data_IF_574906049974
#
_entry.id   IF_574906049974
#
_cell.length_a   1.000
_cell.length_b   1.000
_cell.length_c   1.000
_cell.angle_alpha   90.00
_cell.angle_beta   90.00
_cell.angle_gamma   90.00
#
_symmetry.space_group_name_H-M   'P 1'
#
loop_
_entity.id
_entity.type
_entity.pdbx_description
1 polymer ?
#
# COMPACT_ATOMS: atom_id res chain seq x y z
N UNK A 1 45.96 29.14 4.50
CA UNK A 1 46.06 28.42 3.11
C UNK A 1 45.61 27.01 2.95
N UNK A 2 43.78 26.23 3.71
CA UNK A 2 43.33 25.69 3.54
C UNK A 2 42.95 24.29 2.43
N UNK A 3 44.00 23.65 2.09
CA UNK A 3 43.34 22.78 0.77
C UNK A 3 42.31 21.78 1.09
N UNK A 4 41.34 22.12 0.33
CA UNK A 4 40.29 21.20 0.40
C UNK A 4 40.36 20.19 -0.40
N UNK A 5 40.84 18.97 -0.21
CA UNK A 5 40.62 17.94 -0.67
C UNK A 5 39.21 17.13 -1.40
N UNK A 6 38.98 17.67 -2.31
CA UNK A 6 37.35 17.14 -3.11
C UNK A 6 37.24 15.47 -3.22
N UNK A 7 37.02 15.08 -2.62
CA UNK A 7 37.06 13.43 -2.50
C UNK A 7 35.76 13.31 -4.00
N UNK A 8 36.05 12.93 -4.80
CA UNK A 8 35.48 12.41 -6.00
C UNK A 8 34.97 11.26 -5.90
N UNK A 9 33.83 10.98 -5.23
CA UNK A 9 32.83 9.99 -5.07
C UNK A 9 32.87 9.14 -6.79
N UNK A 10 33.07 8.60 -7.62
CA UNK A 10 32.91 7.79 -8.67
C UNK A 10 31.80 6.87 -8.54
N UNK A 11 30.54 7.66 -8.25
CA UNK A 11 29.26 6.76 -8.65
C UNK A 11 29.57 6.33 -10.15
N UNK A 12 30.37 4.87 -10.00
CA UNK A 12 30.49 3.87 -11.33
C UNK A 12 28.52 4.00 -11.29
N UNK A 13 28.34 4.79 -12.58
CA UNK A 13 27.19 4.81 -13.52
C UNK A 13 27.17 3.19 -14.12
N UNK A 14 26.59 2.14 -13.59
CA UNK A 14 25.82 1.52 -14.51
C UNK A 14 25.41 1.67 -14.97
N UNK A 15 26.01 1.46 -16.51
CA UNK A 15 25.16 1.91 -17.77
C UNK A 15 24.57 0.18 -17.43
N UNK A 16 23.29 0.59 -17.70
CA UNK A 16 22.01 -0.60 -17.83
C UNK A 16 22.64 -0.92 -19.09
N UNK A 17 23.10 -1.89 -19.32
CA UNK A 17 22.95 -2.50 -20.58
C UNK A 17 21.65 -2.97 -21.15
N UNK A 18 21.11 -2.14 -21.55
CA UNK A 18 19.56 -2.45 -22.06
C UNK A 18 18.76 -3.98 -22.64
N UNK A 19 20.23 -5.06 -22.34
CA UNK A 19 19.48 -6.46 -23.16
C UNK A 19 19.85 -7.44 -21.90
N UNK A 20 18.90 -6.72 -20.49
CA UNK A 20 18.63 -7.80 -19.46
C UNK A 20 17.76 -8.09 -20.33
N UNK A 21 17.67 -9.93 -20.40
CA UNK A 21 16.18 -10.46 -20.74
C UNK A 21 15.65 -10.62 -19.47
N UNK A 22 14.60 -9.84 -19.64
CA UNK A 22 13.97 -10.08 -18.33
C UNK A 22 13.44 -11.42 -18.05
N UNK A 23 13.61 -11.75 -16.66
CA UNK A 23 13.10 -12.91 -16.51
C UNK A 23 11.26 -13.07 -16.50
N UNK A 24 10.83 -13.71 -16.67
CA UNK A 24 9.52 -14.18 -16.96
C UNK A 24 8.61 -13.54 -15.69
N UNK A 25 9.03 -14.11 -14.42
CA UNK A 25 8.46 -13.14 -13.31
C UNK A 25 9.15 -11.77 -12.36
N UNK A 26 9.72 -11.56 -13.43
CA UNK A 26 9.77 -10.34 -13.06
C UNK A 26 8.93 -9.24 -12.72
N UNK A 27 8.61 -8.36 -11.82
CA UNK A 27 7.69 -7.38 -11.22
C UNK A 27 7.82 -6.05 -12.31
N UNK A 28 6.35 -5.93 -12.80
CA UNK A 28 5.82 -4.50 -13.30
C UNK A 28 7.31 -3.62 -12.92
N UNK A 29 7.66 -3.16 -14.42
CA UNK A 29 8.77 -2.04 -14.73
C UNK A 29 7.46 -0.74 -14.02
N UNK A 30 7.98 0.39 -13.89
CA UNK A 30 7.37 1.83 -14.12
C UNK A 30 6.59 1.73 -15.39
N UNK A 31 7.32 1.12 -16.32
CA UNK A 31 6.95 1.77 -17.96
C UNK A 31 5.72 0.67 -18.13
N UNK A 32 5.78 -0.09 -17.35
CA UNK A 32 4.71 -1.04 -17.88
C UNK A 32 3.05 -0.45 -17.01
N UNK A 33 3.90 0.09 -16.09
CA UNK A 33 2.29 0.34 -15.06
C UNK A 33 1.99 1.76 -15.53
N UNK A 34 2.73 2.13 -16.66
CA UNK A 34 2.07 3.83 -17.35
C UNK A 34 1.33 2.88 -18.84
N UNK A 35 1.98 2.47 -19.08
CA UNK A 35 1.30 1.70 -20.29
C UNK A 35 0.07 1.12 -19.93
N UNK A 36 0.00 0.04 -19.04
CA UNK A 36 -1.44 -0.91 -18.25
C UNK A 36 -2.17 0.69 -18.26
N UNK A 37 -1.78 1.92 -17.31
CA UNK A 37 -2.97 3.19 -17.33
C UNK A 37 -3.49 3.22 -18.78
N UNK A 38 -2.68 3.54 -19.62
CA UNK A 38 -3.10 3.97 -21.10
C UNK A 38 -3.92 2.54 -21.46
N UNK A 39 -3.53 1.50 -21.23
CA UNK A 39 -4.69 0.96 -22.10
C UNK A 39 -5.91 0.54 -21.46
N UNK A 40 -5.64 0.88 -20.43
CA UNK A 40 -7.47 0.46 -19.11
C UNK A 40 -7.76 1.60 -19.55
N UNK A 41 -7.36 2.80 -19.50
CA UNK A 41 -7.94 4.09 -19.72
C UNK A 41 -8.78 4.23 -21.67
N UNK A 42 -7.98 3.84 -22.59
CA UNK A 42 -8.37 4.02 -23.53
C UNK A 42 -9.50 2.86 -23.62
N UNK A 43 -9.51 1.94 -23.07
CA UNK A 43 -10.44 0.64 -23.00
C UNK A 43 -11.86 1.38 -23.06
N UNK A 44 -11.88 2.30 -22.07
CA UNK A 44 -13.67 3.20 -21.65
C UNK A 44 -13.98 3.12 -22.13
N UNK A 45 -15.41 3.75 -22.08
CA UNK A 45 -16.17 4.24 -23.08
C UNK A 45 -16.59 5.65 -23.00
N UNK A 46 -16.36 6.11 -21.42
CA UNK A 46 -16.15 7.36 -20.97
C UNK A 46 -15.14 7.55 -20.40
N UNK A 47 -13.80 8.56 -21.20
CA UNK A 47 -12.85 9.29 -20.27
C UNK A 47 -13.20 9.83 -18.80
N UNK A 48 -14.14 10.16 -18.37
CA UNK A 48 -14.17 11.29 -17.33
C UNK A 48 -14.47 10.18 -16.27
N UNK A 49 -14.59 8.79 -16.06
CA UNK A 49 -15.51 7.96 -15.25
C UNK A 49 -14.14 7.96 -14.01
N UNK A 50 -14.92 7.93 -12.79
CA UNK A 50 -13.81 7.60 -11.53
C UNK A 50 -13.74 6.45 -11.56
N UNK A 51 -12.39 6.35 -12.19
CA UNK A 51 -11.46 4.83 -12.29
C UNK A 51 -10.33 4.91 -11.17
N UNK A 52 -10.56 3.86 -10.26
CA UNK A 52 -9.79 3.79 -9.72
C UNK A 52 -8.75 2.47 -9.53
N UNK A 53 -8.02 2.47 -9.73
CA UNK A 53 -6.58 0.75 -9.56
C UNK A 53 -6.85 0.48 -8.00
N UNK A 54 -7.32 -0.77 -8.13
CA UNK A 54 -6.99 -1.70 -6.61
C UNK A 54 -5.80 -2.51 -6.46
N UNK A 55 -5.49 -2.75 -7.53
CA UNK A 55 -4.59 -3.79 -7.77
C UNK A 55 -4.41 -3.67 -9.36
N UNK A 56 -2.75 -3.93 -9.27
CA UNK A 56 -1.92 -4.11 -10.78
C UNK A 56 -0.99 -4.91 -10.86
N UNK A 57 -0.54 -5.93 -11.05
CA UNK A 57 0.41 -6.87 -10.98
C UNK A 57 0.34 -8.08 -12.28
N UNK A 58 1.67 -8.23 -12.07
CA UNK A 58 1.61 -9.56 -13.34
C UNK A 58 0.56 -10.48 -13.22
N UNK A 59 0.38 -11.02 -14.60
CA UNK A 59 -0.91 -12.27 -14.70
C UNK A 59 0.21 -13.40 -14.95
N UNK A 60 0.17 -14.19 -14.11
CA UNK A 60 0.62 -15.08 -13.72
C UNK A 60 1.18 -16.28 -15.10
N UNK A 61 2.41 -16.50 -15.41
CA UNK A 61 2.75 -16.81 -16.67
C UNK A 61 2.37 -18.54 -16.71
N UNK A 62 2.37 -18.78 -17.93
CA UNK A 62 2.00 -20.38 -17.27
C UNK A 62 2.87 -21.33 -17.01
N UNK A 63 3.22 -22.22 -16.01
CA UNK A 63 4.23 -23.13 -15.36
C UNK A 63 5.05 -23.73 -15.94
N UNK A 64 4.24 -24.19 -17.25
CA UNK A 64 4.69 -24.95 -18.06
C UNK A 64 5.76 -24.41 -19.11
N UNK A 65 5.51 -22.76 -19.64
CA UNK A 65 6.26 -22.26 -20.19
C UNK A 65 7.03 -21.70 -19.41
N UNK A 66 7.22 -21.07 -18.19
CA UNK A 66 8.11 -20.89 -17.31
C UNK A 66 9.50 -21.56 -17.31
N UNK A 67 8.64 -22.79 -17.00
CA UNK A 67 9.45 -23.93 -16.71
C UNK A 67 10.83 -24.61 -18.03
N UNK A 68 9.97 -24.50 -18.95
CA UNK A 68 10.52 -25.21 -20.62
C UNK A 68 11.47 -23.52 -20.69
N UNK A 69 11.30 -22.39 -20.51
CA UNK A 69 12.17 -21.19 -20.86
C UNK A 69 13.24 -21.20 -20.00
N UNK A 70 12.78 -21.51 -18.57
CA UNK A 70 14.30 -21.79 -17.87
C UNK A 70 15.42 -23.13 -17.96
N UNK A 71 14.75 -24.41 -18.69
CA UNK A 71 15.55 -25.26 -18.87
C UNK A 71 16.14 -25.30 -20.21
N UNK A 72 15.73 -24.47 -21.03
CA UNK A 72 15.94 -24.10 -22.48
C UNK A 72 17.53 -23.03 -22.57
N UNK A 73 17.85 -22.78 -21.11
CA UNK A 73 19.28 -21.76 -20.70
C UNK A 73 18.57 -20.42 -21.66
N UNK A 74 17.54 -20.13 -21.44
CA UNK A 74 16.70 -18.79 -22.06
C UNK A 74 16.52 -18.81 -23.65
N UNK A 75 16.94 -20.10 -23.95
CA UNK A 75 17.00 -19.93 -26.02
C UNK A 75 15.47 -19.96 -26.25
N UNK A 76 14.90 -20.12 -25.47
CA UNK A 76 12.89 -20.06 -26.20
C UNK A 76 12.77 -18.78 -25.82
N UNK A 77 11.54 -18.07 -26.67
CA UNK A 77 10.46 -17.61 -26.78
C UNK A 77 10.30 -17.41 -25.29
N UNK A 78 10.35 -15.76 -24.52
CA UNK A 78 9.49 -15.42 -23.29
C UNK A 78 8.10 -15.79 -23.64
N UNK A 79 7.05 -15.85 -22.23
CA UNK A 79 6.11 -15.89 -22.34
C UNK A 79 5.27 -14.66 -22.41
N UNK A 80 4.02 -14.53 -22.92
CA UNK A 80 3.35 -13.02 -23.40
C UNK A 80 3.72 -12.48 -21.92
N UNK A 81 3.97 -11.03 -21.85
CA UNK A 81 3.96 -10.43 -20.76
C UNK A 81 2.65 -9.56 -20.58
N UNK A 82 1.92 -10.14 -19.63
CA UNK A 82 0.67 -9.72 -18.97
C UNK A 82 0.38 -9.04 -18.09
N UNK A 83 -0.42 -8.15 -17.61
CA UNK A 83 -0.86 -7.77 -16.18
C UNK A 83 -2.18 -8.01 -16.16
N UNK A 84 -2.59 -8.74 -14.32
CA UNK A 84 -3.79 -8.67 -13.99
C UNK A 84 -4.50 -7.41 -13.17
N UNK A 85 -5.79 -6.79 -13.48
CA UNK A 85 -5.64 -5.70 -13.10
C UNK A 85 -7.22 -5.67 -12.49
N UNK A 86 -7.10 -4.84 -11.46
CA UNK A 86 -8.45 -5.13 -10.40
C UNK A 86 -8.40 -3.17 -10.69
N UNK A 87 -9.77 -2.68 -11.46
CA UNK A 87 -10.43 -1.36 -10.73
C UNK A 87 -11.66 -1.24 -10.54
N UNK A 88 -11.94 -0.37 -10.09
CA UNK A 88 -13.45 0.28 -9.83
C UNK A 88 -13.76 0.92 -10.57
N UNK A 89 -15.16 1.15 -11.25
CA UNK A 89 -15.47 1.93 -12.13
C UNK A 89 -17.05 1.99 -11.74
N UNK A 90 -17.97 3.06 -11.91
CA UNK A 90 -18.64 3.38 -11.51
C UNK A 90 -19.94 2.43 -10.24
N UNK A 91 -18.64 2.86 -9.13
CA UNK A 91 -19.27 1.18 -7.88
C UNK A 91 -19.54 0.20 -8.33
N UNK A 92 -18.24 -0.75 -9.64
CA UNK A 92 -18.16 -1.64 -10.29
C UNK A 92 -17.34 -2.46 -9.98
N UNK A 93 -16.85 -3.57 -9.45
CA UNK A 93 -15.45 -4.04 -9.23
C UNK A 93 -14.97 -4.57 -11.18
N UNK A 94 -14.26 -4.67 -11.76
CA UNK A 94 -13.89 -4.99 -13.02
C UNK A 94 -12.10 -5.78 -12.68
N UNK A 95 -12.21 -6.64 -13.43
CA UNK A 95 -10.89 -7.39 -13.63
C UNK A 95 -10.37 -7.99 -14.83
N UNK A 96 -9.50 -7.22 -14.97
CA UNK A 96 -8.98 -6.75 -16.87
C UNK A 96 -7.23 -7.94 -16.93
N UNK A 97 -7.09 -8.39 -18.32
CA UNK A 97 -5.77 -8.96 -18.16
C UNK A 97 -5.49 -8.09 -19.49
N UNK A 98 -3.88 -7.62 -19.27
CA UNK A 98 -3.84 -6.45 -20.34
C UNK A 98 -2.64 -6.90 -20.91
N UNK A 99 -2.68 -7.39 -21.91
CA UNK A 99 -0.95 -7.66 -22.90
C UNK A 99 -0.26 -6.73 -23.27
N UNK A 100 1.24 -6.57 -23.01
CA UNK A 100 1.74 -5.45 -22.81
C UNK A 100 2.47 -5.32 -24.18
N UNK A 101 2.44 -6.51 -24.88
CA UNK A 101 2.83 -7.25 -25.95
C UNK A 101 2.21 -6.31 -27.40
N UNK A 102 1.27 -6.73 -27.18
CA UNK A 102 -0.17 -5.99 -28.02
C UNK A 102 -0.71 -4.84 -27.83
N UNK A 103 -0.39 -4.50 -26.74
CA UNK A 103 -1.00 -3.33 -26.43
C UNK A 103 -2.61 -3.28 -26.03
N UNK A 104 -2.93 -3.98 -25.67
CA UNK A 104 -4.63 -4.14 -25.94
C UNK A 104 -5.08 -5.22 -24.50
N UNK A 105 -6.42 -4.98 -23.97
CA UNK A 105 -7.22 -5.77 -22.98
C UNK A 105 -7.93 -7.18 -23.74
N UNK A 106 -6.94 -8.02 -23.33
CA UNK A 106 -7.67 -9.52 -23.71
C UNK A 106 -8.90 -9.91 -23.45
N UNK A 107 -8.82 -9.78 -21.64
CA UNK A 107 -10.43 -10.05 -21.16
C UNK A 107 -10.67 -9.05 -20.33
N UNK A 108 -12.01 -8.74 -20.19
CA UNK A 108 -12.60 -7.96 -18.77
C UNK A 108 -14.11 -8.35 -18.67
N UNK A 109 -13.94 -8.44 -17.44
CA UNK A 109 -15.42 -8.87 -16.57
C UNK A 109 -15.47 -7.93 -15.27
N UNK A 110 -16.89 -7.78 -15.11
CA UNK A 110 -17.35 -7.17 -13.95
C UNK A 110 -17.41 -8.85 -12.81
N UNK A 111 -17.09 -8.12 -12.10
CA UNK A 111 -16.95 -9.38 -10.48
C UNK A 111 -18.30 -8.79 -9.92
N UNK A 112 -18.87 -10.23 -9.77
CA UNK A 112 -20.04 -10.59 -8.99
C UNK A 112 -20.58 -10.96 -7.94
N UNK A 113 -19.49 -11.40 -7.50
CA UNK A 113 -19.46 -12.37 -5.89
C UNK A 113 -19.60 -11.46 -4.86
N UNK A 114 -19.11 -12.34 -3.60
CA UNK A 114 -18.78 -11.47 -2.44
C UNK A 114 -17.38 -10.92 -1.96
N UNK A 115 -17.61 -9.96 -1.28
CA UNK A 115 -16.20 -8.72 -0.68
C UNK A 115 -16.10 -8.19 -1.81
N UNK A 116 -14.84 -7.35 -1.75
CA UNK A 116 -14.16 -6.38 -2.62
C UNK A 116 -13.06 -6.17 -2.45
N UNK A 117 -12.81 -5.25 -3.31
CA UNK A 117 -11.10 -5.69 -3.46
C UNK A 117 -10.53 -4.30 -2.71
N UNK A 118 -8.76 -4.45 -2.23
CA UNK A 118 -8.58 -3.69 -1.42
C UNK A 118 -8.45 -2.27 -1.45
N UNK A 119 -8.68 -1.18 -0.23
CA UNK A 119 -8.46 -0.18 -0.17
C UNK A 119 -8.07 0.47 -0.95
N UNK A 120 -7.46 1.51 -1.37
CA UNK A 120 -6.92 2.54 -2.22
C UNK A 120 -6.33 3.32 -0.92
N UNK A 121 -4.73 3.94 -0.75
CA UNK A 121 -4.67 4.83 0.07
C UNK A 121 -5.47 6.36 0.23
N UNK A 122 -5.72 6.50 -1.19
CA UNK A 122 -6.60 7.83 -1.21
C UNK A 122 -8.16 7.89 -0.60
N UNK A 123 -8.49 6.03 -0.55
CA UNK A 123 -9.81 6.39 -0.13
C UNK A 123 -9.89 6.12 0.79
N UNK A 124 -8.98 5.96 2.02
CA UNK A 124 -8.35 6.03 3.46
C UNK A 124 -8.46 7.10 3.81
N UNK A 125 -7.55 7.26 3.19
CA UNK A 125 -7.38 9.00 3.62
C UNK A 125 -8.61 9.96 3.65
N UNK A 126 -9.26 9.76 2.62
CA UNK A 126 -10.82 10.33 2.54
C UNK A 126 -11.41 10.53 3.47
N UNK A 127 -11.79 9.04 3.53
CA UNK A 127 -12.62 8.09 4.96
C UNK A 127 -12.14 8.54 6.50
N UNK A 128 -10.71 8.84 6.44
CA UNK A 128 -10.50 8.94 8.12
C UNK A 128 -10.78 10.55 8.20
N UNK A 129 -11.05 11.46 7.23
CA UNK A 129 -10.83 12.68 7.39
C UNK A 129 -12.37 13.26 7.39
N UNK A 130 -13.44 12.52 7.44
CA UNK A 130 -14.57 12.49 7.40
C UNK A 130 -15.32 12.97 8.80
N UNK A 131 -14.88 12.05 9.80
CA UNK A 131 -15.32 12.31 10.98
C UNK A 131 -14.85 14.06 11.52
N UNK A 132 -13.84 14.19 11.06
CA UNK A 132 -13.08 15.97 11.39
C UNK A 132 -14.14 16.74 11.07
N UNK A 133 -15.01 17.02 10.43
CA UNK A 133 -16.20 17.65 9.86
C UNK A 133 -17.61 17.37 10.05
N UNK A 134 -17.63 16.27 10.87
CA UNK A 134 -18.91 15.39 10.97
C UNK A 134 -19.85 16.53 12.34
N UNK A 135 -20.35 17.32 12.38
CA UNK A 135 -20.79 17.85 13.43
C UNK A 135 -21.47 16.78 14.59
N UNK A 136 -21.96 15.44 14.48
CA UNK A 136 -21.97 14.61 15.99
C UNK A 136 -20.78 13.98 16.22
N UNK A 137 -19.70 14.14 15.52
CA UNK A 137 -18.29 13.55 15.97
C UNK A 137 -17.65 15.04 16.67
N UNK A 138 -17.81 15.71 16.11
CA UNK A 138 -17.39 17.39 16.77
C UNK A 138 -18.11 17.69 18.28
N UNK A 139 -19.30 17.22 18.08
CA UNK A 139 -19.97 17.73 19.20
C UNK A 139 -19.06 16.54 20.58
N UNK A 140 -18.89 15.36 20.55
CA UNK A 140 -18.49 14.15 21.12
C UNK A 140 -16.71 14.23 20.77
N UNK A 141 -16.41 14.98 20.58
CA UNK A 141 -15.09 15.54 20.93
C UNK A 141 -15.19 16.83 21.95
N UNK A 142 -15.94 17.90 21.87
CA UNK A 142 -15.98 18.71 22.63
C UNK A 142 -16.52 18.48 24.12
N UNK A 143 -17.60 17.21 23.82
CA UNK A 143 -18.12 16.53 25.42
C UNK A 143 -16.93 16.16 25.76
N UNK A 144 -16.06 15.32 25.13
CA UNK A 144 -14.82 15.02 25.74
C UNK A 144 -13.36 15.98 26.46
N UNK A 145 -13.96 16.84 26.15
CA UNK A 145 -12.72 18.63 26.34
C UNK A 145 -11.68 18.10 25.64
N UNK A 146 -11.87 17.49 24.56
CA UNK A 146 -10.73 17.17 23.38
C UNK A 146 -10.14 18.82 22.31
N UNK A 147 -9.49 18.60 22.22
CA UNK A 147 -8.74 19.67 21.04
C UNK A 147 -9.04 18.66 19.64
N UNK A 148 -9.51 19.33 18.49
CA UNK A 148 -10.05 18.73 17.43
C UNK A 148 -8.72 18.37 16.46
N UNK A 149 -7.88 19.29 16.75
CA UNK A 149 -6.20 19.55 16.17
C UNK A 149 -5.46 17.94 16.39
N UNK A 150 -5.42 18.01 17.35
CA UNK A 150 -4.72 17.04 18.22
C UNK A 150 -5.69 15.60 17.77
N UNK A 151 -6.46 14.94 17.04
CA UNK A 151 -7.56 14.41 17.05
C UNK A 151 -6.67 13.58 15.45
N UNK A 152 -7.09 12.35 15.10
CA UNK A 152 -6.10 11.43 14.08
C UNK A 152 -6.90 10.45 13.93
N UNK A 153 -7.78 10.09 12.93
CA UNK A 153 -8.52 8.98 12.87
C UNK A 153 -7.44 7.90 11.55
N UNK A 154 -8.13 6.57 11.84
CA UNK A 154 -7.47 5.14 10.87
C UNK A 154 -8.68 4.71 10.87
N UNK A 155 -8.46 3.86 9.47
CA UNK A 155 -9.65 2.98 9.38
C UNK A 155 -9.01 1.56 9.39
N UNK A 156 -10.36 1.00 9.68
CA UNK A 156 -10.29 -0.78 9.42
C UNK A 156 -11.47 -1.71 8.96
N UNK A 157 -11.30 -2.17 8.13
CA UNK A 157 -12.04 -3.49 7.38
C UNK A 157 -12.97 -3.62 8.83
N UNK A 158 -14.70 -3.97 7.88
CA UNK A 158 -15.22 -4.48 8.57
C UNK A 158 -15.45 -6.04 8.77
N UNK A 159 -15.06 -6.93 8.05
CA UNK A 159 -15.48 -8.18 7.63
C UNK A 159 -16.80 -8.68 7.29
N UNK A 160 -17.24 -9.51 7.81
CA UNK A 160 -18.40 -10.11 7.42
C UNK A 160 -19.15 -11.11 8.73
N UNK A 161 -19.96 -10.18 9.24
CA UNK A 161 -21.01 -11.63 10.07
C UNK A 161 -22.26 -11.64 9.93
N UNK A 162 -22.69 -12.32 9.07
CA UNK A 162 -24.01 -13.53 8.65
C UNK A 162 -24.94 -12.25 7.82
N UNK A 163 -24.80 -11.04 7.82
CA UNK A 163 -25.63 -10.53 7.28
C UNK A 163 -26.15 -11.22 5.72
N UNK A 164 -27.00 -11.34 5.36
CA UNK A 164 -28.14 -12.29 4.18
C UNK A 164 -28.11 -10.98 2.96
N UNK A 165 -28.70 -9.42 3.23
CA UNK A 165 -28.81 -8.75 2.36
C UNK A 165 -27.89 -8.49 1.13
N UNK A 166 -27.86 -8.61 -0.28
CA UNK A 166 -26.89 -7.75 -0.95
C UNK A 166 -27.09 -6.34 -0.77
N UNK A 167 -28.18 -5.52 -0.41
CA UNK A 167 -28.18 -4.48 -0.47
C UNK A 167 -27.44 -3.82 0.78
N UNK A 168 -27.41 -5.03 2.10
CA UNK A 168 -26.71 -4.12 3.14
C UNK A 168 -25.10 -4.71 2.74
N UNK A 169 -24.70 -5.42 1.72
CA UNK A 169 -23.73 -5.85 0.95
C UNK A 169 -22.75 -4.28 0.68
N UNK A 170 -22.53 -3.02 1.45
CA UNK A 170 -21.82 -1.66 0.83
C UNK A 170 -20.38 -2.10 1.20
N UNK A 171 -19.40 -1.29 1.02
CA UNK A 171 -17.70 -1.31 1.16
C UNK A 171 -17.72 -0.14 1.92
N UNK A 172 -18.09 -0.92 3.38
CA UNK A 172 -17.88 0.30 4.61
C UNK A 172 -16.43 -0.20 4.72
N UNK A 173 -16.44 1.08 5.85
CA UNK A 173 -15.22 0.85 6.80
C UNK A 173 -15.56 1.28 8.00
N UNK A 174 -15.29 0.88 9.18
CA UNK A 174 -15.09 1.64 10.38
C UNK A 174 -13.71 2.54 10.41
N UNK A 175 -14.17 3.91 11.42
CA UNK A 175 -13.37 4.69 11.68
C UNK A 175 -13.18 5.18 13.19
N UNK A 176 -11.41 4.73 13.96
CA UNK A 176 -11.74 4.92 15.08
C UNK A 176 -10.94 5.98 15.39
N UNK A 177 -10.71 7.10 16.18
CA UNK A 177 -10.61 8.23 16.59
C UNK A 177 -9.17 7.96 17.72
N UNK A 178 -7.89 8.75 17.71
CA UNK A 178 -6.87 9.08 18.52
C UNK A 178 -6.44 9.75 18.69
N UNK A 179 -6.08 10.29 20.01
CA UNK A 179 -5.79 11.74 20.27
C UNK A 179 -4.21 11.93 20.77
N UNK A 180 -3.24 12.23 20.03
CA UNK A 180 -1.91 12.57 19.97
C UNK A 180 -1.38 13.68 21.56
N UNK A 181 -1.76 14.43 21.62
CA UNK A 181 -1.47 15.41 22.71
C UNK A 181 0.14 15.27 22.70
N UNK A 182 0.18 15.82 21.60
CA UNK A 182 1.91 16.04 20.67
C UNK A 182 2.64 14.59 20.96
N UNK A 183 2.49 13.34 21.43
CA UNK A 183 3.24 12.45 20.74
C UNK A 183 2.79 11.68 19.67
N UNK A 184 3.05 10.94 18.90
CA UNK A 184 3.29 10.19 17.91
C UNK A 184 2.68 8.67 17.83
N UNK A 185 2.45 8.39 18.89
CA UNK A 185 2.07 7.12 19.62
C UNK A 185 0.69 6.97 19.67
N UNK A 186 0.03 7.17 18.37
CA UNK A 186 -1.81 7.70 18.49
C UNK A 186 -2.53 6.19 18.92
N UNK A 187 -2.00 4.52 18.70
CA UNK A 187 -2.52 3.79 18.90
C UNK A 187 -2.73 3.51 20.36
N UNK A 188 -1.68 3.80 21.09
CA UNK A 188 -1.74 3.69 22.72
C UNK A 188 -2.92 4.71 23.17
N UNK A 189 -3.56 5.74 22.52
CA UNK A 189 -4.45 6.71 23.29
C UNK A 189 -6.08 7.23 22.31
N UNK A 190 -6.37 5.79 22.18
CA UNK A 190 -8.03 5.83 21.25
C UNK A 190 -8.84 6.49 21.97
N UNK A 191 -9.72 7.24 21.38
CA UNK A 191 -10.73 7.91 21.75
C UNK A 191 -11.65 6.74 21.81
N UNK A 192 -12.11 6.08 22.84
CA UNK A 192 -12.80 4.97 22.98
C UNK A 192 -14.67 5.36 23.06
N UNK A 193 -15.17 4.60 22.81
CA UNK A 193 -16.49 4.56 22.78
C UNK A 193 -17.29 5.17 21.74
N UNK A 194 -16.77 5.96 20.72
CA UNK A 194 -17.28 6.63 19.65
C UNK A 194 -16.97 5.23 18.23
N UNK A 195 -18.28 4.88 17.39
CA UNK A 195 -17.80 4.07 16.32
C UNK A 195 -18.55 4.88 15.18
N UNK A 196 -17.89 5.24 13.82
CA UNK A 196 -18.35 5.68 12.62
C UNK A 196 -18.15 4.49 11.30
N UNK A 197 -18.98 4.55 10.92
CA UNK A 197 -19.32 3.61 9.75
C UNK A 197 -18.95 4.48 8.33
N UNK A 198 -18.24 4.36 7.50
CA UNK A 198 -17.97 5.34 6.18
C UNK A 198 -18.03 3.90 5.10
N UNK A 199 -19.65 4.63 4.23
CA UNK A 199 -19.79 4.24 2.79
C UNK A 199 -18.30 4.59 1.98
N UNK A 200 -17.58 3.86 1.36
CA UNK A 200 -16.27 4.10 0.76
C UNK A 200 -17.34 4.32 -0.90
N UNK A 201 -18.19 4.01 -1.27
CA UNK A 201 -18.41 4.51 -2.73
C UNK A 201 -19.33 5.72 -2.78
N UNK A 202 -20.03 5.98 -1.71
CA UNK A 202 -20.95 7.41 -1.65
C UNK A 202 -19.25 8.24 -1.05
N UNK A 203 -19.03 7.90 -0.60
CA UNK A 203 -17.77 8.52 0.59
C UNK A 203 -18.43 9.15 1.85
N UNK A 204 -19.20 8.97 3.05
CA UNK A 204 -19.92 9.50 3.57
C UNK A 204 -20.15 8.55 5.07
N UNK A 205 -20.32 9.51 5.78
CA UNK A 205 -20.47 8.61 6.84
C UNK A 205 -22.09 8.16 6.88
N UNK A 206 -22.22 6.73 7.16
CA UNK A 206 -23.39 6.08 7.14
C UNK A 206 -24.18 6.05 8.71
N UNK A 207 -22.98 5.20 9.56
CA UNK A 207 -23.54 5.09 11.05
C UNK A 207 -22.67 6.15 11.71
N UNK A 208 -23.33 6.51 12.83
CA UNK A 208 -22.36 6.93 13.87
C UNK A 208 -23.67 7.00 15.02
N UNK A 209 -21.88 6.12 16.22
CA UNK A 209 -22.49 5.77 17.69
C UNK A 209 -21.43 6.66 18.49
N UNK A 210 -22.00 7.41 19.43
CA UNK A 210 -21.61 7.38 20.53
C UNK A 210 -21.61 6.86 22.04
N UNK A 211 -21.18 5.74 22.24
CA UNK A 211 -21.77 4.89 23.04
C UNK A 211 -21.32 5.11 24.57
N UNK A 212 -20.08 5.75 25.08
CA UNK A 212 -19.88 5.67 26.21
C UNK A 212 -18.74 6.52 26.50
N UNK A 213 -18.14 7.16 27.56
CA UNK A 213 -16.80 8.01 27.66
C UNK A 213 -16.35 7.53 28.51
N UNK A 214 -15.26 7.43 27.97
CA UNK A 214 -13.51 7.16 29.05
C UNK A 214 -12.25 8.04 28.97
N UNK A 215 -12.10 8.05 30.05
CA UNK A 215 -11.14 8.99 29.83
C UNK A 215 -10.08 8.30 28.70
N UNK A 216 -8.83 9.08 28.18
CA UNK A 216 -8.18 9.08 27.21
C UNK A 216 -6.84 8.76 28.19
N UNK A 217 -5.88 7.54 27.51
CA UNK A 217 -5.07 7.34 28.59
C UNK A 217 -3.83 8.78 28.74
N UNK A 218 -3.27 8.86 29.74
CA UNK A 218 -2.15 10.28 29.62
C UNK A 218 -0.98 9.62 28.51
N UNK A 219 -0.53 11.00 28.58
CA UNK A 219 0.77 10.69 27.20
C UNK A 219 2.39 10.23 27.97
N UNK A 220 2.38 10.34 29.12
CA UNK A 220 3.08 9.96 29.89
C UNK A 220 4.13 8.80 29.92
N UNK A 221 5.23 8.71 29.20
CA UNK A 221 5.79 7.58 28.98
C UNK A 221 5.92 7.01 27.38
N UNK A 222 4.76 7.48 27.27
CA UNK A 222 4.09 6.59 25.61
C UNK A 222 5.34 7.06 24.69
N UNK A 223 6.22 7.85 24.36
CA UNK A 223 6.86 7.67 23.53
C UNK A 223 8.27 7.56 23.50
N UNK A 224 7.99 6.54 21.91
CA UNK A 224 9.17 5.79 20.86
C UNK A 224 10.34 6.31 20.84
N UNK A 225 10.55 7.74 20.11
CA UNK A 225 11.07 8.04 19.54
C UNK A 225 12.13 8.61 20.11
N UNK A 226 13.48 8.14 20.18
CA UNK A 226 14.82 8.56 21.32
C UNK A 226 15.05 10.35 21.56
N UNK A 227 14.94 10.93 19.63
CA UNK A 227 14.70 12.54 20.09
C UNK A 227 13.86 13.23 20.99
N UNK A 228 12.88 12.68 21.56
CA UNK A 228 11.70 13.04 22.38
C UNK A 228 11.72 12.22 23.69
N UNK A 229 12.64 11.46 23.87
CA UNK A 229 12.61 10.35 25.28
C UNK A 229 13.67 11.12 26.29
N UNK A 230 13.91 11.08 27.50
CA UNK A 230 14.35 11.77 28.54
C UNK A 230 15.26 10.87 29.03
N UNK A 231 16.57 10.80 29.65
CA UNK A 231 17.59 9.99 30.32
C UNK A 231 16.48 9.60 31.51
N UNK A 232 17.05 8.32 32.16
CA UNK A 232 18.21 7.30 31.57
C UNK A 232 17.97 6.65 30.64
N UNK A 233 18.77 6.72 29.95
CA UNK A 233 18.92 5.67 28.55
C UNK A 233 20.14 4.64 29.13
N UNK A 234 19.51 3.49 28.73
CA UNK A 234 21.04 2.25 28.93
C UNK A 234 20.01 0.68 28.61
N UNK A 235 20.97 0.07 28.81
CA UNK A 235 22.62 -0.09 28.87
C UNK A 235 23.29 0.51 27.76
N UNK A 236 24.76 1.03 27.78
CA UNK A 236 25.33 1.28 26.93
C UNK A 236 25.82 0.15 26.19
N UNK A 237 25.71 0.21 24.55
CA UNK A 237 26.43 -0.73 24.00
C UNK A 237 27.28 -0.49 22.99
N UNK A 238 28.55 -1.20 23.03
CA UNK A 238 29.85 -0.99 22.61
C UNK A 238 29.75 -0.92 20.87
N UNK A 239 29.73 -0.32 20.13
CA UNK A 239 29.77 -0.58 18.73
C UNK A 239 30.59 -1.69 18.27
N UNK A 240 30.14 -2.20 16.82
CA UNK A 240 30.57 -3.51 16.26
C UNK A 240 31.14 -3.08 14.82
N UNK A 241 32.24 -3.29 14.49
CA UNK A 241 32.28 -3.42 12.71
C UNK A 241 32.73 -4.65 12.52
N UNK A 242 31.89 -4.91 11.17
CA UNK A 242 31.30 -5.86 10.13
C UNK A 242 32.17 -5.80 8.78
N UNK A 243 33.31 -6.62 8.23
CA UNK A 243 33.82 -5.86 7.01
C UNK A 243 33.71 -8.02 6.22
N UNK A 244 33.49 -7.46 4.94
CA UNK A 244 33.26 -8.74 4.32
C UNK A 244 34.66 -8.34 3.12
N UNK A 245 35.76 -8.68 3.02
CA UNK A 245 37.13 -7.98 2.02
C UNK A 245 36.89 -8.25 0.80
N UNK A 246 36.60 -9.73 0.50
CA UNK A 246 36.44 -10.40 -0.32
C UNK A 246 35.10 -9.71 -1.54
N UNK A 247 33.97 -9.35 -0.71
CA UNK A 247 32.40 -9.17 -1.13
C UNK A 247 31.76 -9.96 -0.52
N UNK A 248 30.58 -9.72 -0.65
CA UNK A 248 29.39 -11.01 -0.92
C UNK A 248 29.25 -11.91 -1.15
N UNK A 249 29.15 -13.40 -0.43
CA UNK A 249 28.76 -14.29 -0.90
C UNK A 249 27.73 -14.39 -1.73
N UNK A 250 26.91 -13.78 -2.71
CA UNK A 250 26.19 -13.65 -3.40
C UNK A 250 26.39 -12.57 -4.61
N UNK A 251 25.79 -13.33 -5.72
CA UNK A 251 25.02 -12.29 -6.29
C UNK A 251 23.80 -11.92 -7.04
N UNK A 252 23.31 -10.55 -7.56
CA UNK A 252 21.94 -10.29 -7.89
C UNK A 252 22.08 -10.07 -9.28
N UNK A 253 21.57 -10.36 -10.08
CA UNK A 253 21.32 -9.66 -11.74
C UNK A 253 20.07 -9.96 -11.86
N UNK A 254 19.40 -8.70 -11.87
CA UNK A 254 17.81 -8.28 -11.88
C UNK A 254 17.30 -8.46 -10.45
N UNK A 255 16.48 -9.74 -10.81
CA UNK A 255 15.73 -9.97 -9.58
C UNK A 255 16.17 -11.38 -9.87
N UNK A 256 17.62 -12.42 -9.94
CA UNK A 256 17.69 -13.29 -9.64
C UNK A 256 18.87 -13.20 -9.01
N UNK A 257 18.87 -14.04 -7.68
CA UNK A 257 19.09 -14.09 -6.61
C UNK A 257 20.56 -15.38 -6.76
N UNK A 258 22.43 -15.42 -6.97
CA UNK A 258 22.76 -16.52 -7.06
C UNK A 258 23.54 -16.26 -5.55
N UNK A 259 23.51 -17.75 -4.80
CA UNK A 259 24.65 -17.78 -3.70
C UNK A 259 25.81 -18.24 -4.06
N UNK A 260 26.56 -18.30 -4.15
CA UNK A 260 27.78 -18.47 -4.40
C UNK A 260 28.29 -19.92 -3.23
N UNK A 261 28.26 -20.98 -3.56
CA UNK A 261 28.58 -22.16 -2.86
C UNK A 261 30.27 -21.98 -2.60
N UNK A 262 30.93 -22.31 -1.59
CA UNK A 262 32.35 -22.30 -1.79
C UNK A 262 32.75 -23.43 -1.52
N UNK A 263 31.94 -25.11 -2.74
CA UNK A 263 32.88 -25.99 -3.30
C UNK A 263 32.40 -26.45 -4.43
#
# INVERSE_FOLDING_TARGET
MFLFLLCLSFTSAHKHNNNHHYHPLDPLTPKEFIQIQTIIKQSQPDPNHNLTFQYVGLDDPDKHTVLSWHSSNQTTQLPPRRAFVITRINKQTHETIVDLSTNSVLSSRVYTGYGYPLFTFAEQIAASLLPLKYAPFLKSISKRKLKLEEVVCSTYSVGWFGEESKKDNKRELKILCFYLDGTVNLYVRPIEGITVVVDLDEMKITKYYDRFVVPVPKVDGLEYQSSKQKPPFGPSVHGVTVAQPDGPGFMIDGHTIRILDKN
#
